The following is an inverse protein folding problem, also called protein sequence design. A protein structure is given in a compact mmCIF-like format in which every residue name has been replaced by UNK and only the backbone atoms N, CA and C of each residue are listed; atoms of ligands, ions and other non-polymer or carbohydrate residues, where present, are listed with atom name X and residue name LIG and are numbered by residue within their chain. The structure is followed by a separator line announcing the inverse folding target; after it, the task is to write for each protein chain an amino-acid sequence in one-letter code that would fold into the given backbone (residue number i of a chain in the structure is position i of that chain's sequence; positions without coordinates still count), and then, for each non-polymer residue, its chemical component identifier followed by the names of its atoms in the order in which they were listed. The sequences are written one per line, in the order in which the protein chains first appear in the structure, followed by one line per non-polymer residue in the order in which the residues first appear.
data_IF_127477680028
#
_entry.id   IF_127477680028
#
_cell.length_a   1.000
_cell.length_b   1.000
_cell.length_c   1.000
_cell.angle_alpha   90.00
_cell.angle_beta   90.00
_cell.angle_gamma   90.00
#
_symmetry.space_group_name_H-M   'P 1'
#
loop_
_entity.id
_entity.type
_entity.pdbx_description
1 polymer ?
#
# COMPACT_ATOMS: atom_id res chain seq x y z
N UNK A 1 11.15 0.57 -2.67
CA UNK A 1 10.79 1.22 -1.71
C UNK A 1 10.07 0.62 -0.35
N UNK A 2 10.28 0.76 0.73
CA UNK A 2 9.80 0.98 1.70
C UNK A 2 9.49 2.12 2.66
N UNK A 3 7.95 2.54 2.59
CA UNK A 3 7.71 3.40 3.31
C UNK A 3 6.82 3.45 4.57
N UNK A 4 7.00 3.96 5.76
CA UNK A 4 6.46 4.02 6.61
C UNK A 4 5.28 4.63 6.59
N UNK A 5 4.21 4.18 7.43
CA UNK A 5 3.19 5.20 7.79
C UNK A 5 2.04 4.46 9.08
N UNK A 6 1.71 5.84 9.44
CA UNK A 6 0.86 5.53 10.95
C UNK A 6 -0.42 4.81 10.60
N UNK A 7 -0.68 3.56 11.17
CA UNK A 7 -1.50 3.06 11.20
C UNK A 7 -2.88 3.57 12.13
N UNK A 8 -2.66 4.90 12.39
CA UNK A 8 -3.83 5.13 13.52
C UNK A 8 -4.92 5.65 12.64
N UNK A 9 -4.96 6.26 11.58
CA UNK A 9 -5.61 7.14 10.73
C UNK A 9 -6.96 5.37 10.18
N UNK A 10 -6.22 4.62 10.37
CA UNK A 10 -7.34 3.32 9.47
C UNK A 10 -8.83 3.31 10.04
N UNK A 11 -9.98 3.35 9.17
CA UNK A 11 -11.12 3.35 9.22
C UNK A 11 -11.50 2.25 9.21
N UNK A 12 -12.37 1.25 10.16
CA UNK A 12 -13.05 0.01 10.13
C UNK A 12 -14.58 0.59 9.92
N UNK A 13 -15.12 -0.38 9.33
CA UNK A 13 -16.25 -1.00 8.91
C UNK A 13 -16.66 -2.03 9.23
N UNK A 14 -18.01 -2.82 8.60
CA UNK A 14 -18.71 -3.76 9.18
C UNK A 14 -18.13 -4.95 8.09
N UNK A 15 -17.83 -6.11 9.18
CA UNK A 15 -17.27 -7.77 8.41
C UNK A 15 -15.32 -7.36 8.49
N UNK A 16 -15.33 -6.28 9.29
CA UNK A 16 -13.57 -6.13 9.25
C UNK A 16 -12.94 -5.40 8.07
N UNK A 17 -13.48 -4.94 7.52
CA UNK A 17 -13.39 -4.46 6.32
C UNK A 17 -12.54 -2.88 6.86
N UNK A 18 -11.79 -2.57 6.38
CA UNK A 18 -10.57 -1.37 6.45
C UNK A 18 -10.15 -0.75 5.65
N UNK A 19 -10.56 0.65 5.49
CA UNK A 19 -9.86 1.70 4.52
C UNK A 19 -8.99 2.77 5.23
N UNK A 20 -7.53 3.02 4.58
CA UNK A 20 -6.54 3.82 4.71
C UNK A 20 -5.80 5.03 3.99
N UNK A 21 -5.79 5.89 3.83
CA UNK A 21 -4.99 6.79 3.13
C UNK A 21 -3.34 6.14 3.46
N UNK A 22 -2.84 5.24 2.41
CA UNK A 22 -1.99 4.73 2.59
C UNK A 22 -0.61 5.40 2.28
N UNK A 23 -0.68 6.45 0.86
CA UNK A 23 0.08 7.66 0.73
C UNK A 23 -0.59 8.76 0.20
N UNK A 24 -0.29 9.63 1.63
CA UNK A 24 -0.80 10.91 1.60
C UNK A 24 -0.30 11.79 0.78
N UNK A 25 -1.14 12.63 -0.23
CA UNK A 25 -0.37 13.39 -1.48
C UNK A 25 0.48 14.46 -0.65
N UNK A 26 1.77 14.74 -1.33
CA UNK A 26 2.57 16.11 -0.63
C UNK A 26 3.89 15.43 -0.57
N UNK A 27 5.12 16.33 0.37
CA UNK A 27 6.28 15.98 0.44
C UNK A 27 6.12 15.69 2.07
N UNK A 28 7.30 14.30 1.91
CA UNK A 28 7.41 13.93 3.35
C UNK A 28 8.76 13.47 3.43
N UNK A 29 9.69 13.59 4.73
CA UNK A 29 10.82 13.19 4.56
C UNK A 29 10.95 11.86 5.13
N UNK A 30 11.92 10.78 4.65
CA UNK A 30 11.90 9.41 4.98
C UNK A 30 13.33 9.22 5.58
N UNK A 31 13.89 8.67 6.27
CA UNK A 31 15.19 8.99 7.19
C UNK A 31 15.95 8.01 6.33
N UNK A 32 15.90 7.01 5.60
CA UNK A 32 16.47 6.53 4.13
C UNK A 32 16.44 6.92 2.97
N UNK A 33 15.39 7.78 2.62
CA UNK A 33 15.34 8.00 1.77
C UNK A 33 15.30 9.44 0.85
N UNK A 34 15.29 10.47 1.89
CA UNK A 34 15.26 11.86 2.07
C UNK A 34 13.93 12.34 1.65
N UNK A 35 13.71 13.30 0.89
CA UNK A 35 12.35 13.74 0.55
C UNK A 35 11.73 13.06 -0.43
N UNK A 36 10.53 12.75 0.14
CA UNK A 36 9.59 12.01 -1.05
C UNK A 36 8.84 12.87 -0.87
N UNK A 37 8.34 13.40 -2.43
CA UNK A 37 7.26 13.94 -3.44
C UNK A 37 6.15 12.73 -4.00
N UNK A 38 4.92 12.80 -3.11
CA UNK A 38 4.04 11.82 -3.89
C UNK A 38 2.97 12.80 -4.48
N UNK A 39 3.22 12.87 -5.93
CA UNK A 39 2.25 13.63 -6.72
C UNK A 39 1.06 13.23 -7.41
N UNK A 40 -0.14 13.80 -7.38
CA UNK A 40 -0.64 13.07 -8.14
C UNK A 40 -0.51 12.48 -9.43
N UNK A 41 -0.23 12.60 -10.27
CA UNK A 41 0.18 11.77 -11.50
C UNK A 41 1.08 10.79 -10.87
N UNK A 42 2.25 10.45 -9.76
CA UNK A 42 2.77 9.45 -9.07
C UNK A 42 1.87 8.60 -8.40
N UNK A 43 0.55 9.01 -7.63
CA UNK A 43 -0.47 8.51 -6.90
C UNK A 43 -0.89 7.76 -7.81
N UNK A 44 -1.62 7.99 -8.82
CA UNK A 44 -2.54 8.07 -9.92
C UNK A 44 -2.04 6.87 -10.98
N UNK A 45 -0.90 7.17 -11.11
CA UNK A 45 -0.11 5.65 -12.14
C UNK A 45 -0.12 4.70 -10.83
N UNK A 46 0.31 4.72 -9.62
CA UNK A 46 0.01 3.10 -9.27
C UNK A 46 -1.34 3.47 -8.70
N UNK A 47 -2.30 3.67 -8.77
CA UNK A 47 -3.64 3.57 -8.55
C UNK A 47 -4.22 2.68 -10.08
N UNK A 48 -3.74 3.32 -11.31
CA UNK A 48 -3.99 2.44 -12.42
C UNK A 48 -3.57 1.44 -12.69
N UNK A 49 -2.14 1.39 -12.20
CA UNK A 49 -1.38 -0.22 -12.46
C UNK A 49 -2.48 -1.38 -11.38
N UNK A 50 -2.41 -0.94 -9.89
CA UNK A 50 -3.40 -1.90 -9.29
C UNK A 50 -4.52 -2.50 -10.33
N UNK A 51 -5.69 -1.06 -10.98
CA UNK A 51 -6.59 -1.35 -11.26
C UNK A 51 -6.49 -2.36 -12.82
N UNK A 52 -5.34 -2.13 -13.33
CA UNK A 52 -4.94 -3.33 -14.47
C UNK A 52 -4.68 -4.27 -14.05
N UNK A 53 -4.72 -4.70 -13.02
CA UNK A 53 -3.99 -6.16 -12.44
C UNK A 53 -2.33 -6.28 -12.53
N UNK A 54 -1.84 -5.26 -11.88
CA UNK A 54 -0.44 -5.21 -12.17
C UNK A 54 0.33 -5.16 -10.74
N UNK A 55 1.02 -5.89 -10.15
CA UNK A 55 1.17 -6.82 -10.45
C UNK A 55 -0.02 -8.38 -10.48
N UNK A 56 0.17 -9.12 -11.54
CA UNK A 56 -0.43 -10.05 -11.87
C UNK A 56 -0.99 -11.06 -10.83
N UNK A 57 -0.42 -10.94 -9.79
CA UNK A 57 -0.25 -11.97 -8.28
C UNK A 57 -1.47 -11.07 -7.64
N UNK A 58 -1.97 -11.80 -6.68
CA UNK A 58 -2.32 -11.04 -5.48
C UNK A 58 -1.33 -10.39 -4.42
N UNK A 59 -1.41 -9.41 -3.95
CA UNK A 59 -0.73 -8.18 -3.22
C UNK A 59 -1.59 -8.72 -1.88
N UNK A 60 -0.88 -8.47 -0.58
CA UNK A 60 -1.96 -8.23 -0.02
C UNK A 60 -0.77 -7.67 1.66
N UNK A 61 -1.60 -7.93 2.99
CA UNK A 61 -0.57 -7.11 3.91
C UNK A 61 -0.25 -8.78 4.69
N UNK A 62 1.28 -8.58 5.04
CA UNK A 62 1.81 -9.21 6.22
C UNK A 62 2.63 -8.50 6.96
N UNK A 63 2.77 -9.73 8.37
CA UNK A 63 4.18 -8.99 8.96
C UNK A 63 5.60 -9.06 8.68
N UNK A 64 6.34 -8.06 9.35
CA UNK A 64 7.32 -7.85 8.36
C UNK A 64 8.37 -8.30 7.54
N UNK A 65 7.17 -8.09 6.37
CA UNK A 65 7.63 -8.50 5.02
C UNK A 65 8.67 -9.77 4.61
N UNK A 66 8.53 -10.36 5.41
CA UNK A 66 9.57 -11.64 5.58
C UNK A 66 8.20 -12.91 5.83
N UNK A 67 7.20 -12.43 6.46
CA UNK A 67 6.20 -13.70 6.67
C UNK A 67 5.05 -13.57 5.09
N UNK A 68 4.71 -14.90 5.24
CA UNK A 68 3.95 -15.20 4.15
C UNK A 68 2.38 -15.05 4.23
N UNK A 69 2.70 -14.58 6.30
CA UNK A 69 0.95 -14.71 6.61
C UNK A 69 0.38 -13.58 6.17
N UNK A 70 -1.26 -13.93 5.48
CA UNK A 70 -2.20 -13.03 5.02
C UNK A 70 -2.76 -12.88 6.10
N UNK A 71 -2.42 -11.58 6.58
CA UNK A 71 -2.99 -10.37 8.26
C UNK A 71 -4.39 -9.56 7.66
N UNK A 72 -4.14 -9.42 6.23
CA UNK A 72 -5.19 -8.66 5.46
C UNK A 72 -4.98 -9.13 3.99
N UNK A 73 -5.84 -8.48 3.32
CA UNK A 73 -6.35 -8.28 2.03
C UNK A 73 -6.22 -6.89 1.52
N UNK A 74 -5.93 -6.72 0.57
CA UNK A 74 -6.05 -5.59 -0.80
C UNK A 74 -6.84 -5.65 -1.58
N UNK A 75 -8.17 -5.81 -1.16
CA UNK A 75 -8.81 -5.64 -2.45
C UNK A 75 -9.23 -4.42 -3.24
N UNK A 76 -9.05 -2.89 -3.34
CA UNK A 76 -8.80 -1.89 -3.87
C UNK A 76 -7.86 -0.69 -3.81
N UNK A 77 -7.48 0.18 -4.40
CA UNK A 77 -6.73 0.75 -4.44
C UNK A 77 -6.97 2.13 -5.27
N UNK A 78 -7.19 3.00 -4.81
CA UNK A 78 -7.49 4.38 -5.55
C UNK A 78 -7.23 5.74 -4.98
N UNK A 79 -7.04 6.09 -6.22
CA UNK A 79 -6.78 7.86 -5.97
C UNK A 79 -7.78 8.63 -5.42
N UNK A 80 -7.76 9.28 -4.38
CA UNK A 80 -8.73 10.62 -3.63
C UNK A 80 -8.11 12.25 -4.22
N UNK A 81 -8.67 12.81 -4.76
CA UNK A 81 -8.14 14.33 -4.95
C UNK A 81 -8.29 14.86 -3.75
N UNK A 82 -6.94 15.45 -4.10
CA UNK A 82 -6.74 16.31 -2.60
C UNK A 82 -6.77 15.45 -1.68
N UNK A 83 -6.12 14.36 -1.73
CA UNK A 83 -6.10 13.70 -0.06
C UNK A 83 -5.23 12.75 -0.64
N UNK A 84 -4.73 11.51 -1.39
CA UNK A 84 -4.04 10.59 -1.48
C UNK A 84 -4.25 9.42 -1.91
N UNK A 85 -3.50 8.15 -1.98
CA UNK A 85 -3.62 7.04 -2.47
C UNK A 85 -4.14 5.89 -1.08
N UNK A 86 -5.45 5.24 -1.51
CA UNK A 86 -6.21 4.41 -0.39
C UNK A 86 -6.28 3.19 -1.01
N UNK A 87 -6.06 2.12 0.38
CA UNK A 87 -6.50 0.84 0.13
C UNK A 87 -7.71 0.63 0.96
N UNK A 88 -8.24 -0.75 0.42
CA UNK A 88 -9.38 -1.22 1.44
C UNK A 88 -9.31 -2.67 0.88
N UNK A 89 -9.87 -3.11 2.12
CA UNK A 89 -9.13 -4.53 2.47
C UNK A 89 -10.24 -5.10 3.57
N UNK A 90 -9.91 -6.34 3.75
CA UNK A 90 -10.63 -6.99 5.02
C UNK A 90 -9.21 -7.70 5.65
N UNK A 91 -9.75 -7.26 7.39
CA UNK A 91 -8.53 -7.68 8.29
C UNK A 91 -8.88 -9.36 8.48
N UNK A 92 -7.72 -10.32 7.94
CA UNK A 92 -8.33 -11.60 8.16
C UNK A 92 -7.72 -11.97 9.59
N UNK A 93 -6.62 -10.94 10.43
CA UNK A 93 -6.07 -11.48 11.54
C UNK A 93 -6.34 -10.41 12.54
N UNK A 94 -7.15 -10.33 13.24
CA UNK A 94 -7.37 -8.90 13.88
C UNK A 94 -6.66 -9.02 15.03
N UNK A 95 -6.31 -9.68 15.56
CA UNK A 95 -5.53 -9.69 16.94
C UNK A 95 -3.84 -9.38 16.66
N UNK A 96 -3.24 -10.21 14.84
CA UNK A 96 -1.86 -9.47 14.91
C UNK A 96 -1.82 -8.10 13.90
N UNK A 97 -2.91 -7.87 13.40
CA UNK A 97 -3.75 -6.37 12.84
C UNK A 97 -3.33 -5.41 13.62
N UNK A 98 -3.89 -5.81 15.44
CA UNK A 98 -3.71 -4.93 16.16
C UNK A 98 -2.66 -4.71 17.22
N UNK A 99 -1.65 -5.59 16.92
CA UNK A 99 -0.25 -5.39 18.02
C UNK A 99 0.61 -4.18 17.05
N UNK A 100 0.67 -3.77 15.87
CA UNK A 100 1.63 -3.29 15.49
C UNK A 100 0.85 -1.39 15.36
N UNK A 101 1.88 -0.87 15.44
CA UNK A 101 1.76 0.71 15.25
C UNK A 101 1.73 1.51 13.85
N UNK A 102 2.73 0.60 12.69
CA UNK A 102 2.92 1.17 11.28
C UNK A 102 2.44 0.37 10.39
N UNK A 103 2.59 0.63 9.27
CA UNK A 103 2.36 -0.05 8.41
C UNK A 103 3.67 0.39 6.98
N UNK A 104 4.64 -0.22 6.32
CA UNK A 104 5.62 -0.13 5.78
C UNK A 104 4.95 -0.47 4.44
N UNK A 105 4.91 0.16 3.74
CA UNK A 105 4.42 0.34 1.73
C UNK A 105 5.51 0.16 1.47
N UNK A 106 5.13 -0.81 0.67
CA UNK A 106 6.32 -1.47 -0.76
C UNK A 106 6.13 -1.27 -2.21
N UNK A 107 6.83 -0.61 -2.14
CA UNK A 107 6.46 0.07 -3.77
C UNK A 107 8.21 0.02 -4.56
N UNK A 108 7.62 -0.59 -5.36
CA UNK A 108 9.08 -1.16 -6.55
C UNK A 108 8.58 -0.81 -8.24
N UNK A 109 9.97 -0.87 -8.64
CA UNK A 109 9.79 -0.90 -9.87
C UNK A 109 9.79 -2.19 -10.70
N UNK A 110 8.47 -2.39 -11.54
CA UNK A 110 8.34 -3.84 -11.72
C UNK A 110 7.84 -3.70 -13.27
N UNK A 111 8.15 -4.65 -13.88
CA UNK A 111 7.77 -4.77 -15.63
C UNK A 111 6.45 -5.64 -15.75
N UNK A 112 5.94 -5.50 -16.29
CA UNK A 112 4.18 -6.41 -16.27
C UNK A 112 4.60 -7.44 -17.21
N UNK A 113 4.59 -8.66 -17.04
CA UNK A 113 5.13 -9.35 -17.71
C UNK A 113 4.36 -10.00 -18.80
N UNK A 114 3.06 -9.26 -19.15
CA UNK A 114 1.79 -9.95 -20.17
C UNK A 114 2.09 -8.77 -21.04
N UNK A 115 2.51 -7.40 -20.93
CA UNK A 115 2.22 -6.19 -21.67
C UNK A 115 4.48 -5.76 -21.95
N UNK A 116 4.67 -6.32 -21.21
CA UNK A 116 5.88 -5.70 -20.84
C UNK A 116 6.20 -4.18 -20.94
N UNK A 117 7.10 -3.86 -21.47
CA UNK A 117 8.12 -2.19 -21.50
C UNK A 117 8.58 -1.89 -20.17
N UNK A 118 8.88 -0.37 -19.92
CA UNK A 118 9.92 -0.05 -18.92
C UNK A 118 9.39 -0.28 -17.45
N UNK A 119 10.51 -0.71 -16.43
CA UNK A 119 10.18 -0.76 -15.13
C UNK A 119 8.97 -0.07 -14.65
N UNK A 120 8.15 0.22 -13.97
CA UNK A 120 7.20 1.50 -13.61
C UNK A 120 7.22 0.61 -11.91
N UNK A 121 7.03 2.40 -11.13
CA UNK A 121 6.56 1.93 -9.92
C UNK A 121 5.11 1.41 -9.77
N UNK A 122 5.08 0.29 -8.48
CA UNK A 122 4.15 -0.69 -8.79
C UNK A 122 4.05 -0.44 -7.47
N UNK A 123 2.65 -0.51 -6.68
CA UNK A 123 2.74 -1.42 -5.37
C UNK A 123 2.69 -2.67 -5.22
N UNK A 124 3.20 -3.34 -4.13
CA UNK A 124 4.19 -4.35 -4.04
C UNK A 124 3.11 -5.19 -2.77
N UNK A 125 2.62 -4.42 -1.99
CA UNK A 125 2.10 -4.88 -0.96
C UNK A 125 2.69 -3.95 0.33
N UNK A 126 1.91 -4.17 1.34
CA UNK A 126 2.37 -3.84 2.90
C UNK A 126 2.48 -4.61 3.67
N UNK A 127 3.63 -3.87 5.21
CA UNK A 127 3.83 -5.38 6.01
C UNK A 127 3.58 -4.31 7.07
N UNK A 128 2.95 -4.91 8.51
CA UNK A 128 2.72 -4.41 9.45
C UNK A 128 4.15 -4.62 10.21
N UNK A 129 4.40 -3.42 10.95
CA UNK A 129 5.98 -3.29 11.67
C UNK A 129 5.39 -2.64 12.91
N UNK A 130 6.58 -2.10 13.75
CA UNK A 130 6.79 -1.33 14.89
C UNK A 130 8.05 -0.82 14.62
#
# INVERSE_FOLDING_TARGET
MRVLVDKSKIKLSEGSRFSYNLLPLGKFYEDRYGWLDFTTERLLSIANRFAANIPSYEIYVNKDHWDDSKVASIDKVYFVENDGLYIEGVILDEETFGLYDYMSVELEPYVDKINGGEPQETLMGAALTN
#
